data_IF_857131721402
#
_entry.id   IF_857131721402
#
_cell.length_a   1.000
_cell.length_b   1.000
_cell.length_c   1.000
_cell.angle_alpha   90.00
_cell.angle_beta   90.00
_cell.angle_gamma   90.00
#
_symmetry.space_group_name_H-M   'P 1'
#
loop_
_entity.id
_entity.type
_entity.pdbx_description
1 polymer ?
#
# COMPACT_ATOMS: atom_id res chain seq x y z
N UNK A 1 -17.39 -56.63 -75.69
CA UNK A 1 -16.55 -57.67 -76.81
C UNK A 1 -15.32 -56.48 -76.73
N UNK A 2 -14.40 -56.32 -75.95
CA UNK A 2 -13.11 -56.42 -76.13
C UNK A 2 -12.34 -55.42 -75.75
N UNK A 3 -11.19 -55.18 -75.07
CA UNK A 3 -10.52 -56.27 -74.50
C UNK A 3 -9.19 -55.66 -73.81
N UNK A 4 -8.96 -56.29 -72.27
CA UNK A 4 -7.96 -56.16 -71.65
C UNK A 4 -6.87 -54.92 -71.74
N UNK A 5 -6.15 -54.28 -70.76
CA UNK A 5 -5.09 -55.71 -70.29
C UNK A 5 -4.36 -54.27 -69.27
N UNK A 6 -4.03 -54.71 -68.39
CA UNK A 6 -2.68 -54.18 -67.28
C UNK A 6 -1.90 -53.29 -67.28
N UNK A 7 -0.94 -53.23 -66.45
CA UNK A 7 -0.65 -53.64 -64.87
C UNK A 7 0.57 -52.37 -64.20
N UNK A 8 1.10 -51.78 -63.36
CA UNK A 8 2.40 -51.66 -63.11
C UNK A 8 2.21 -50.31 -62.61
N UNK A 9 2.15 -49.48 -61.58
CA UNK A 9 3.33 -48.88 -60.46
C UNK A 9 2.55 -48.50 -59.34
N UNK A 10 2.56 -49.56 -58.46
CA UNK A 10 3.96 -49.44 -57.18
C UNK A 10 3.74 -47.37 -57.14
N UNK A 11 3.02 -47.33 -55.52
CA UNK A 11 3.80 -46.19 -54.90
C UNK A 11 2.77 -46.92 -53.19
N UNK A 12 3.38 -47.44 -52.15
CA UNK A 12 2.68 -47.68 -51.39
C UNK A 12 3.05 -46.63 -50.31
N UNK A 13 2.32 -45.71 -50.61
CA UNK A 13 2.34 -45.01 -49.03
C UNK A 13 1.90 -44.89 -47.73
N UNK A 14 3.33 -45.80 -46.92
CA UNK A 14 2.85 -45.79 -45.19
C UNK A 14 2.40 -44.33 -44.72
N UNK A 15 1.37 -44.43 -44.27
CA UNK A 15 0.79 -42.79 -43.44
C UNK A 15 0.85 -43.23 -42.10
N UNK A 16 2.25 -42.34 -41.62
CA UNK A 16 1.76 -42.57 -40.01
C UNK A 16 1.06 -41.88 -39.77
N UNK A 17 0.16 -42.69 -39.03
CA UNK A 17 -0.59 -42.04 -37.89
C UNK A 17 -0.22 -41.45 -36.59
N UNK A 18 0.54 -40.11 -37.20
CA UNK A 18 0.38 -39.43 -36.10
C UNK A 18 -1.01 -39.24 -34.63
N UNK A 19 -0.48 -39.72 -33.65
CA UNK A 19 -1.44 -39.26 -32.99
C UNK A 19 -1.02 -37.55 -32.13
N UNK A 20 -1.80 -37.15 -32.91
CA UNK A 20 -2.00 -36.02 -31.90
C UNK A 20 -2.62 -35.88 -30.52
N UNK A 21 -1.56 -36.08 -29.42
CA UNK A 21 -1.41 -35.83 -28.19
C UNK A 21 -1.93 -34.42 -28.28
N UNK A 22 -3.35 -34.12 -27.55
CA UNK A 22 -3.64 -32.87 -27.34
C UNK A 22 -2.60 -32.20 -26.25
N UNK A 23 -1.79 -31.13 -26.62
CA UNK A 23 -1.10 -30.55 -25.33
C UNK A 23 -2.60 -29.64 -24.57
N UNK A 24 -2.56 -30.55 -23.54
CA UNK A 24 -3.35 -29.78 -22.08
C UNK A 24 -2.75 -27.87 -22.16
N UNK A 25 -3.39 -26.99 -22.75
CA UNK A 25 -3.22 -26.05 -22.49
C UNK A 25 -3.18 -25.96 -20.91
N UNK A 26 -2.14 -25.45 -20.35
CA UNK A 26 -2.10 -24.80 -18.71
C UNK A 26 -2.72 -23.69 -18.80
N UNK A 27 -3.59 -23.57 -17.72
CA UNK A 27 -4.48 -22.24 -17.74
C UNK A 27 -3.51 -21.32 -17.61
N UNK A 28 -3.61 -19.99 -18.58
CA UNK A 28 -2.83 -19.04 -18.65
C UNK A 28 -2.60 -19.10 -16.92
N UNK A 29 -1.54 -18.79 -16.73
CA UNK A 29 -1.16 -18.28 -15.08
C UNK A 29 -1.85 -16.78 -14.84
N UNK A 30 -2.69 -16.41 -14.09
CA UNK A 30 -2.98 -15.48 -13.80
C UNK A 30 -1.76 -14.36 -13.32
N UNK A 31 -0.77 -13.78 -14.07
CA UNK A 31 -0.02 -12.83 -13.40
C UNK A 31 -0.56 -11.95 -12.76
N UNK A 32 -0.37 -12.43 -11.08
CA UNK A 32 -0.01 -11.10 -9.84
C UNK A 32 0.62 -10.06 -10.68
N UNK A 33 0.29 -8.92 -11.19
CA UNK A 33 0.66 -7.75 -11.20
C UNK A 33 1.02 -6.75 -10.20
N UNK A 34 2.57 -7.73 -9.49
CA UNK A 34 2.60 -6.62 -8.28
C UNK A 34 2.87 -5.56 -8.48
N UNK A 35 2.08 -4.89 -7.79
CA UNK A 35 2.24 -3.31 -8.18
C UNK A 35 3.23 -2.73 -7.72
N UNK A 36 4.26 -2.79 -8.65
CA UNK A 36 5.78 -2.04 -8.58
C UNK A 36 5.62 -0.51 -8.34
N UNK A 37 5.37 -0.52 -6.79
CA UNK A 37 5.46 1.04 -6.79
C UNK A 37 6.98 1.37 -6.87
N UNK A 38 7.60 2.47 -7.88
CA UNK A 38 8.39 2.77 -8.11
C UNK A 38 9.51 2.85 -6.65
N UNK A 39 10.60 2.64 -6.79
CA UNK A 39 11.27 2.23 -5.51
C UNK A 39 11.45 3.85 -4.55
N UNK A 40 10.57 4.10 -3.75
CA UNK A 40 11.32 5.19 -3.02
C UNK A 40 11.94 4.68 -2.10
N UNK A 41 13.06 4.67 -2.47
CA UNK A 41 14.79 4.76 -1.21
C UNK A 41 14.35 5.86 0.15
N UNK A 42 14.12 5.40 1.06
CA UNK A 42 14.31 6.14 2.33
C UNK A 42 15.65 6.40 2.91
N UNK A 43 16.35 7.45 3.44
CA UNK A 43 17.37 7.49 4.17
C UNK A 43 16.72 7.61 5.65
N UNK A 44 17.24 6.09 6.24
CA UNK A 44 17.33 6.07 7.36
C UNK A 44 18.58 6.91 8.26
N UNK A 45 18.11 7.39 9.81
CA UNK A 45 19.30 7.71 10.52
C UNK A 45 20.03 6.66 10.96
N UNK A 46 19.45 5.23 11.03
CA UNK A 46 20.44 3.59 11.31
C UNK A 46 19.69 2.94 10.82
N UNK A 47 20.84 1.47 10.34
CA UNK A 47 20.16 0.49 9.43
C UNK A 47 19.99 -0.54 10.54
N UNK A 48 20.45 -0.21 11.81
CA UNK A 48 20.30 -1.30 13.03
C UNK A 48 18.92 -2.03 12.92
N UNK A 49 18.75 -3.33 13.07
CA UNK A 49 17.36 -3.93 13.53
C UNK A 49 16.80 -3.74 14.54
N UNK A 50 15.74 -3.42 14.89
CA UNK A 50 14.80 -2.93 15.65
C UNK A 50 14.80 -4.43 16.37
N UNK A 51 14.78 -3.96 18.10
CA UNK A 51 14.18 -5.14 18.91
C UNK A 51 12.91 -5.82 18.95
N UNK A 52 12.70 -6.68 19.14
CA UNK A 52 11.19 -7.31 19.36
C UNK A 52 10.46 -6.06 20.42
N UNK A 53 10.85 -5.68 21.57
CA UNK A 53 10.20 -4.51 22.11
C UNK A 53 9.88 -3.57 21.49
N UNK A 54 11.21 -2.93 21.15
CA UNK A 54 10.84 -1.94 20.26
C UNK A 54 9.99 -1.63 19.11
N UNK A 55 9.62 -2.70 18.53
CA UNK A 55 9.01 -3.17 17.39
C UNK A 55 6.99 -2.91 17.83
N UNK A 56 7.21 -3.29 18.40
CA UNK A 56 5.84 -3.68 20.08
C UNK A 56 5.49 -2.21 20.42
N UNK A 57 6.37 -1.26 21.15
CA UNK A 57 6.20 -0.31 21.66
C UNK A 57 5.25 0.67 20.29
N UNK A 58 5.95 0.45 18.82
CA UNK A 58 5.51 1.00 17.70
C UNK A 58 4.22 1.01 17.38
N UNK A 59 4.02 -0.45 17.29
CA UNK A 59 2.57 -0.99 17.28
C UNK A 59 1.70 -0.51 18.20
N UNK A 60 1.92 -0.67 19.38
CA UNK A 60 1.46 -0.35 20.79
C UNK A 60 0.62 0.88 20.54
N UNK A 61 1.39 2.33 20.28
CA UNK A 61 1.57 3.76 20.12
C UNK A 61 0.35 3.81 18.95
N UNK A 62 0.26 3.25 17.80
CA UNK A 62 -0.80 3.22 16.96
C UNK A 62 -2.30 2.76 17.35
N UNK A 63 -2.02 1.43 17.95
CA UNK A 63 -3.05 1.45 18.54
C UNK A 63 -4.21 1.77 19.89
N UNK A 64 -2.67 2.49 20.54
CA UNK A 64 -3.36 3.22 21.32
C UNK A 64 -3.92 5.00 20.93
N UNK A 65 -3.44 5.44 19.62
CA UNK A 65 -3.76 6.34 18.85
C UNK A 65 -5.78 6.47 18.45
N UNK A 66 -5.37 5.20 17.86
CA UNK A 66 -6.84 4.52 17.11
C UNK A 66 -7.74 4.46 18.20
N UNK A 67 -7.43 4.02 19.09
CA UNK A 67 -8.55 3.86 20.62
C UNK A 67 -8.94 5.44 21.22
N UNK A 68 -8.01 5.96 21.06
CA UNK A 68 -8.37 7.19 21.51
C UNK A 68 -9.39 8.28 20.19
N UNK A 69 -8.49 8.33 18.86
CA UNK A 69 -9.23 9.20 18.20
C UNK A 69 -10.59 8.20 17.80
N UNK A 70 -10.96 7.45 17.58
CA UNK A 70 -12.42 6.96 17.37
C UNK A 70 -13.22 7.48 18.10
N UNK A 71 -12.30 7.77 19.43
CA UNK A 71 -13.88 8.51 20.44
C UNK A 71 -13.46 10.12 20.95
N UNK A 72 -12.51 10.55 20.29
CA UNK A 72 -12.49 12.11 20.77
C UNK A 72 -12.19 13.08 19.28
N UNK A 73 -11.39 11.93 18.26
CA UNK A 73 -11.42 12.68 17.13
C UNK A 73 -9.79 13.04 17.16
N UNK A 74 -9.15 13.33 17.98
CA UNK A 74 -7.56 13.87 17.92
C UNK A 74 -6.82 13.33 19.40
N UNK A 75 -5.56 12.86 19.17
CA UNK A 75 -5.00 12.25 19.93
C UNK A 75 -3.52 12.21 19.62
N UNK A 76 -2.47 12.77 20.78
CA UNK A 76 -1.35 13.19 20.80
C UNK A 76 -0.28 12.18 21.79
N UNK A 77 0.44 11.33 21.48
CA UNK A 77 1.60 10.10 22.08
C UNK A 77 2.50 9.73 21.50
N UNK A 78 3.50 9.99 22.29
CA UNK A 78 5.03 9.84 21.59
C UNK A 78 5.55 9.73 20.96
N UNK A 79 5.43 11.67 20.62
CA UNK A 79 5.84 11.79 18.85
C UNK A 79 4.93 12.15 17.85
N UNK A 80 3.51 11.49 18.23
CA UNK A 80 2.66 11.42 16.94
C UNK A 80 1.70 11.68 17.43
N UNK A 81 0.61 12.64 16.63
CA UNK A 81 -0.53 12.74 16.86
C UNK A 81 -1.54 12.80 15.68
N UNK A 82 -2.37 11.29 16.23
CA UNK A 82 -3.22 11.42 14.94
C UNK A 82 -4.58 12.15 14.77
N UNK A 83 -5.52 12.26 14.44
CA UNK A 83 -6.49 13.19 14.23
C UNK A 83 -7.76 12.02 12.91
N UNK A 84 -8.73 12.84 13.48
CA UNK A 84 -9.75 11.60 12.39
C UNK A 84 -10.84 13.06 12.10
N UNK A 85 -11.33 12.98 10.92
CA UNK A 85 -11.39 14.42 9.85
C UNK A 85 -12.62 13.60 8.86
N UNK A 86 -13.94 13.03 9.24
CA UNK A 86 -14.57 12.14 8.76
C UNK A 86 -16.71 12.88 8.71
N UNK A 87 -16.99 13.44 8.00
CA UNK A 87 -18.39 13.56 8.16
C UNK A 87 -18.95 13.21 6.99
N UNK A 88 -19.39 12.19 7.09
CA UNK A 88 -20.69 11.56 5.70
C UNK A 88 -21.86 12.50 5.22
N UNK A 89 -22.21 13.70 5.99
CA UNK A 89 -22.59 14.76 5.04
C UNK A 89 -22.19 15.69 4.15
N UNK A 90 -20.95 15.59 4.67
CA UNK A 90 -19.51 17.04 3.37
C UNK A 90 -19.58 16.04 2.10
N UNK A 91 -19.34 16.77 1.24
CA UNK A 91 -18.90 15.99 -0.09
C UNK A 91 -17.56 16.01 -0.16
N UNK A 92 -16.81 14.60 -0.77
CA UNK A 92 -15.16 14.80 -0.73
C UNK A 92 -14.86 13.21 0.46
N UNK A 93 -14.22 12.82 0.35
CA UNK A 93 -13.62 12.02 1.41
C UNK A 93 -13.06 12.69 2.39
N UNK A 94 -13.00 11.86 3.55
CA UNK A 94 -12.39 12.42 5.03
C UNK A 94 -11.39 11.94 4.87
N UNK A 95 -10.31 11.81 5.76
CA UNK A 95 -9.30 10.95 6.42
C UNK A 95 -9.15 11.22 7.69
N UNK A 96 -8.30 10.19 8.05
CA UNK A 96 -7.58 10.17 9.42
C UNK A 96 -5.82 10.72 9.27
N UNK A 97 -5.40 11.78 9.95
CA UNK A 97 -4.26 12.00 9.70
C UNK A 97 -2.90 12.07 10.94
N UNK A 98 -2.34 11.17 10.73
CA UNK A 98 -1.27 11.14 11.42
C UNK A 98 0.45 12.18 11.26
N UNK A 99 -0.08 12.75 12.05
CA UNK A 99 1.27 13.98 12.30
C UNK A 99 2.43 13.40 12.92
N UNK A 100 3.92 13.82 12.31
CA UNK A 100 4.97 13.71 13.16
C UNK A 100 5.34 14.87 13.54
N UNK A 101 5.47 14.53 15.19
CA UNK A 101 5.75 15.99 16.02
C UNK A 101 7.37 15.87 15.92
N UNK A 102 7.35 17.22 16.48
CA UNK A 102 8.60 17.88 16.49
C UNK A 102 9.62 17.44 17.29
N UNK A 103 9.58 16.62 18.28
CA UNK A 103 10.04 16.19 19.11
C UNK A 103 9.96 14.67 19.39
N UNK A 104 9.41 14.26 18.21
CA UNK A 104 9.51 12.22 17.88
C UNK A 104 10.53 12.04 17.51
N UNK A 105 11.63 11.33 17.49
CA UNK A 105 12.42 10.71 17.46
C UNK A 105 12.82 9.36 16.34
N UNK A 106 11.66 9.43 15.19
CA UNK A 106 11.48 8.29 14.25
C UNK A 106 13.36 8.37 13.38
N UNK A 107 14.06 7.36 13.43
CA UNK A 107 15.50 7.02 12.89
C UNK A 107 15.15 6.15 11.78
N UNK A 108 14.42 5.72 11.59
CA UNK A 108 14.21 4.65 10.44
C UNK A 108 12.27 4.42 10.05
N UNK A 109 12.19 4.60 9.26
CA UNK A 109 10.96 4.14 8.04
C UNK A 109 10.07 3.36 8.63
N UNK A 110 10.51 2.20 9.06
CA UNK A 110 9.95 0.77 9.25
C UNK A 110 9.73 1.03 10.74
N UNK A 111 9.74 1.74 11.61
CA UNK A 111 9.32 2.02 12.90
C UNK A 111 7.93 3.27 12.48
N UNK A 112 7.83 3.63 11.84
CA UNK A 112 6.50 4.98 11.09
C UNK A 112 5.34 3.53 10.46
N UNK A 113 6.09 2.74 9.46
CA UNK A 113 5.21 1.87 9.17
C UNK A 113 4.47 1.13 10.55
N UNK A 114 5.42 0.55 11.63
CA UNK A 114 4.50 -0.34 12.53
C UNK A 114 3.91 0.74 12.98
N UNK A 115 4.53 1.88 13.76
CA UNK A 115 2.94 2.77 14.10
C UNK A 115 1.89 2.76 13.38
N UNK A 116 1.83 2.68 12.21
CA UNK A 116 0.55 2.71 11.44
C UNK A 116 0.11 1.62 11.14
N UNK A 117 0.56 -0.08 10.89
CA UNK A 117 -0.15 -1.07 10.82
C UNK A 117 -0.51 -1.59 12.51
N UNK A 118 -0.41 -0.38 13.13
CA UNK A 118 -1.12 -0.92 14.64
C UNK A 118 -2.71 0.06 14.64
N UNK A 119 -1.86 1.09 13.93
CA UNK A 119 -3.28 1.76 13.93
C UNK A 119 -4.46 1.53 13.19
N UNK A 120 -3.59 0.81 12.17
CA UNK A 120 -4.68 0.44 11.24
C UNK A 120 -5.17 -1.45 11.53
N UNK A 121 -4.20 -1.96 12.29
CA UNK A 121 -5.53 -3.24 12.93
C UNK A 121 -6.43 -2.31 13.79
N UNK A 122 -6.20 -1.40 14.40
CA UNK A 122 -7.63 -1.27 15.54
C UNK A 122 -8.57 -0.03 14.88
N UNK A 123 -8.37 0.67 14.09
CA UNK A 123 -9.23 1.70 13.48
C UNK A 123 -9.72 0.89 12.28
N UNK A 124 -9.31 0.04 11.49
CA UNK A 124 -9.72 -0.76 10.13
C UNK A 124 -9.87 -1.93 10.48
N UNK A 125 -9.76 -3.30 11.66
CA UNK A 125 -9.70 -3.75 11.92
C UNK A 125 -8.99 -4.77 10.99
N UNK A 126 -7.72 -4.44 10.40
CA UNK A 126 -7.11 -5.28 9.10
C UNK A 126 -6.43 -6.79 10.10
N UNK A 127 -6.06 -7.82 9.66
CA UNK A 127 -5.64 -8.65 10.32
C UNK A 127 -4.18 -8.48 10.19
N UNK A 128 -2.76 -8.50 11.28
CA UNK A 128 -1.44 -7.83 11.48
C UNK A 128 -0.90 -8.07 9.77
N UNK A 129 -1.28 -9.04 9.04
CA UNK A 129 -0.40 -9.10 7.80
C UNK A 129 -1.15 -8.15 6.99
N UNK A 130 -1.91 -8.09 6.79
CA UNK A 130 -2.57 -7.16 5.69
C UNK A 130 -2.55 -5.78 6.52
N UNK A 131 -2.53 -5.34 7.36
CA UNK A 131 -2.34 -4.01 8.53
C UNK A 131 -0.76 -3.88 7.59
N UNK A 132 -0.04 -4.26 7.69
CA UNK A 132 1.61 -4.25 7.42
C UNK A 132 1.68 -4.17 5.73
N UNK A 133 0.75 -4.72 5.16
CA UNK A 133 0.97 -4.31 3.30
C UNK A 133 0.41 -3.03 3.65
N UNK A 134 -0.70 -2.68 3.73
CA UNK A 134 -1.64 -1.28 3.95
C UNK A 134 -0.47 -0.51 4.37
N UNK A 135 -0.31 -0.69 5.47
CA UNK A 135 0.45 0.70 6.61
C UNK A 135 1.96 0.97 5.11
N UNK A 136 2.46 -0.28 4.85
CA UNK A 136 3.52 -0.06 3.97
C UNK A 136 3.24 0.97 2.43
N UNK A 137 2.37 0.78 1.88
CA UNK A 137 1.70 1.25 1.16
C UNK A 137 1.54 2.98 0.48
N UNK A 138 0.54 2.91 2.45
CA UNK A 138 0.08 4.30 2.90
C UNK A 138 1.30 4.92 2.94
N UNK A 139 2.65 4.71 3.32
CA UNK A 139 3.64 5.59 3.70
C UNK A 139 3.86 5.47 2.32
N UNK A 140 4.20 5.17 1.30
CA UNK A 140 5.12 4.97 -0.39
C UNK A 140 4.35 6.06 -0.92
N UNK A 141 2.96 6.07 -0.93
CA UNK A 141 1.58 6.89 -1.20
C UNK A 141 2.37 7.99 -0.76
N UNK A 142 1.96 8.74 0.59
CA UNK A 142 2.57 9.57 1.30
C UNK A 142 3.69 10.39 0.92
N UNK A 143 5.11 9.54 0.57
CA UNK A 143 6.35 9.91 0.21
C UNK A 143 5.98 10.22 -1.76
N UNK A 144 5.38 10.04 -2.28
CA UNK A 144 4.81 10.70 -3.34
C UNK A 144 3.73 11.78 -3.59
N UNK A 145 3.34 11.89 -2.35
CA UNK A 145 2.52 13.08 -1.99
C UNK A 145 3.06 14.46 -1.88
N UNK A 146 3.98 14.09 -0.69
CA UNK A 146 5.11 15.43 -0.52
C UNK A 146 5.53 16.06 -1.42
N UNK A 147 5.77 15.39 -2.65
CA UNK A 147 6.17 16.49 -3.73
C UNK A 147 4.78 17.29 -4.98
N UNK A 148 3.47 16.74 -4.89
CA UNK A 148 2.83 16.76 -5.50
C UNK A 148 1.03 16.97 -5.06
N UNK A 149 0.63 18.16 -5.07
CA UNK A 149 -0.34 18.92 -3.97
C UNK A 149 -1.67 18.13 -5.03
N UNK A 150 -1.27 18.16 -6.17
CA UNK A 150 -2.62 17.43 -7.10
C UNK A 150 -3.19 16.18 -6.50
N UNK A 151 -2.39 15.35 -5.60
CA UNK A 151 -2.59 14.10 -5.59
C UNK A 151 -4.25 14.04 -4.37
N UNK A 152 -3.94 15.48 -3.61
CA UNK A 152 -5.19 15.47 -2.35
C UNK A 152 -5.58 16.94 -2.86
N UNK A 153 -5.88 17.77 -3.77
CA UNK A 153 -6.50 18.82 -3.41
C UNK A 153 -7.78 18.54 -4.29
N UNK A 154 -8.60 18.97 -4.12
CA UNK A 154 -10.08 18.69 -4.45
C UNK A 154 -10.73 17.12 -4.24
N UNK A 155 -10.37 16.45 -3.57
CA UNK A 155 -10.30 14.96 -3.57
C UNK A 155 -10.74 15.05 -2.12
N UNK A 156 -10.48 15.34 -1.17
CA UNK A 156 -11.48 15.89 0.37
C UNK A 156 -11.46 16.76 0.48
N UNK A 157 -12.71 16.38 1.85
CA UNK A 157 -13.22 17.33 2.42
C UNK A 157 -12.78 18.65 2.64
N UNK A 158 -13.69 19.98 2.80
CA UNK A 158 -12.97 20.99 3.08
C UNK A 158 -12.24 21.11 4.74
N UNK A 159 -12.50 20.06 5.69
CA UNK A 159 -12.23 19.99 6.57
C UNK A 159 -10.76 19.24 6.93
N UNK A 160 -10.72 18.46 5.98
CA UNK A 160 -9.22 17.71 6.25
C UNK A 160 -8.42 18.89 4.97
N UNK A 161 -9.01 19.38 4.57
CA UNK A 161 -8.12 20.27 3.47
C UNK A 161 -7.92 21.52 4.64
N UNK A 162 -8.24 21.72 5.38
CA UNK A 162 -8.08 22.54 6.48
C UNK A 162 -7.13 22.53 7.02
N UNK A 163 -7.20 21.46 7.60
CA UNK A 163 -6.13 20.66 8.89
C UNK A 163 -4.31 20.22 7.91
N UNK A 164 -4.47 19.68 6.64
CA UNK A 164 -2.78 19.65 6.04
C UNK A 164 -2.57 21.34 5.94
N UNK A 165 -1.24 20.97 5.94
CA UNK A 165 -0.51 22.30 5.95
C UNK A 165 0.26 21.73 4.46
N UNK A 166 0.06 22.64 3.51
CA UNK A 166 0.78 21.78 2.41
C UNK A 166 2.41 21.31 2.60
N UNK A 167 3.05 22.29 3.16
CA UNK A 167 4.88 21.99 3.06
C UNK A 167 4.75 20.96 4.24
N UNK A 168 3.90 19.93 4.83
CA UNK A 168 4.04 18.91 5.86
C UNK A 168 3.29 17.78 5.09
N UNK A 169 2.63 18.06 4.34
CA UNK A 169 1.55 17.31 3.64
C UNK A 169 2.67 16.09 2.94
N UNK A 170 2.28 14.27 3.26
CA UNK A 170 2.88 13.68 2.91
C UNK A 170 4.42 13.23 3.76
N UNK A 171 5.65 12.59 3.68
CA UNK A 171 6.25 12.25 4.61
C UNK A 171 7.95 11.95 3.51
N UNK A 172 8.61 12.79 4.03
CA UNK A 172 9.81 12.86 2.95
C UNK A 172 10.67 11.63 3.01
N UNK A 173 11.64 11.68 2.07
CA UNK A 173 12.67 10.44 1.79
C UNK A 173 13.46 10.20 2.91
N UNK A 174 14.19 11.29 3.15
CA UNK A 174 14.79 11.93 4.55
C UNK A 174 14.42 12.19 5.63
N UNK A 175 15.18 10.91 6.71
CA UNK A 175 14.66 10.90 8.23
C UNK A 175 14.66 12.24 8.94
N UNK A 176 15.98 13.31 8.36
CA UNK A 176 16.38 14.55 8.94
C UNK A 176 14.84 15.34 8.58
N UNK A 177 13.59 15.12 8.10
CA UNK A 177 13.01 16.04 7.29
C UNK A 177 11.54 15.35 7.97
N UNK A 178 11.54 14.56 9.03
CA UNK A 178 10.54 13.70 9.19
C UNK A 178 10.00 14.50 10.85
N UNK A 179 10.45 14.78 11.45
CA UNK A 179 10.00 14.93 12.98
C UNK A 179 9.54 16.56 12.54
N UNK A 180 8.15 17.23 12.86
CA UNK A 180 7.71 18.80 12.71
C UNK A 180 7.06 18.84 11.60
N UNK A 181 7.78 18.14 10.54
CA UNK A 181 7.81 18.41 8.68
C UNK A 181 6.26 17.34 8.29
N UNK A 182 6.07 16.35 8.82
CA UNK A 182 5.19 15.31 8.32
C UNK A 182 3.84 15.03 8.92
N UNK A 183 3.13 15.06 7.75
CA UNK A 183 1.44 14.94 7.92
C UNK A 183 1.28 13.31 7.06
N UNK A 184 0.71 12.27 7.25
CA UNK A 184 0.49 11.30 6.87
C UNK A 184 -0.91 11.12 6.67
N UNK A 185 -1.55 10.85 4.90
CA UNK A 185 -2.90 10.91 5.24
C UNK A 185 -3.22 9.84 4.88
N UNK A 186 -4.43 9.11 5.35
CA UNK A 186 -5.06 8.33 5.31
C UNK A 186 -6.50 8.29 4.85
N UNK A 187 -7.06 8.09 3.79
CA UNK A 187 -7.82 8.25 2.83
C UNK A 187 -9.07 7.47 3.80
N UNK A 188 -10.40 8.43 3.51
CA UNK A 188 -11.56 7.72 4.53
C UNK A 188 -12.27 7.69 3.08
N UNK A 189 -13.16 6.79 2.95
CA UNK A 189 -14.24 6.48 2.34
C UNK A 189 -15.56 6.45 2.34
N UNK A 190 -16.61 7.66 2.56
CA UNK A 190 -18.16 6.74 2.39
C UNK A 190 -18.31 5.58 1.98
N UNK A 191 -18.78 4.31 2.46
CA UNK A 191 -19.62 2.78 1.86
C UNK A 191 -20.36 3.42 1.20
#
# INVERSE_FOLDING_TARGET
>A
MTLKLRYFAAFLAITLFATATALQAEDPAVSEDTVRVPAVNFENRTNRRATPAAREYERNTGRMGADEVLKDGEFSLRGVTFTRLFDASKEGMGADVMTIDPNADFGHINAIIRVLQGYLQKAFEYKEEDAAVVARYIVYYNARLRADASLYKGKYSDDVIGKIVPEKAGIDRSFKNWAGNTQIIIPLKKN
#
